data_IF_021309510976
#
_entry.id   IF_021309510976
#
_cell.length_a   1.000
_cell.length_b   1.000
_cell.length_c   1.000
_cell.angle_alpha   90.00
_cell.angle_beta   90.00
_cell.angle_gamma   90.00
#
_symmetry.space_group_name_H-M   'P 1'
#
loop_
_entity.id
_entity.type
_entity.pdbx_description
1 polymer ?
#
# COMPACT_ATOMS: atom_id res chain seq x y z
N UNK A 1 -0.69 5.25 13.23
CA UNK A 1 -1.42 5.25 11.11
C UNK A 1 -1.57 3.80 11.13
N UNK A 2 -2.74 3.72 10.39
CA UNK A 2 -2.90 2.37 10.03
C UNK A 2 -1.70 1.10 9.11
N UNK A 3 -1.10 1.87 8.50
CA UNK A 3 -0.05 0.97 7.98
C UNK A 3 1.00 0.46 9.09
N UNK A 4 1.25 0.82 10.19
CA UNK A 4 2.23 0.76 11.23
C UNK A 4 1.47 -0.40 11.93
N UNK A 5 0.26 -0.39 12.05
CA UNK A 5 -0.78 -1.07 12.83
C UNK A 5 -0.41 -2.16 11.75
N UNK A 6 -0.54 -2.05 10.72
CA UNK A 6 -0.77 -3.84 9.97
C UNK A 6 0.71 -4.70 9.62
N UNK A 7 1.82 -3.34 9.63
CA UNK A 7 3.27 -4.04 9.93
C UNK A 7 3.59 -4.94 11.21
N UNK A 8 3.18 -3.65 12.29
CA UNK A 8 3.25 -4.69 13.67
C UNK A 8 2.84 -6.07 13.48
N UNK A 9 1.12 -5.87 13.12
CA UNK A 9 0.01 -7.37 13.35
C UNK A 9 1.24 -8.80 12.54
N UNK A 10 1.41 -8.45 11.28
CA UNK A 10 2.55 -9.13 10.84
C UNK A 10 3.68 -9.95 11.16
N UNK A 11 3.92 -9.03 11.86
CA UNK A 11 5.60 -9.33 12.79
C UNK A 11 4.65 -10.17 14.01
N UNK A 12 3.92 -10.02 14.86
CA UNK A 12 3.64 -10.74 15.62
C UNK A 12 3.02 -11.98 14.99
N UNK A 13 2.21 -11.79 14.06
CA UNK A 13 1.78 -13.11 13.39
C UNK A 13 3.21 -14.30 13.28
N UNK A 14 4.12 -13.51 12.76
CA UNK A 14 5.15 -14.13 12.21
C UNK A 14 6.53 -14.77 12.87
N UNK A 15 6.31 -13.90 14.26
CA UNK A 15 7.43 -14.35 15.59
C UNK A 15 6.58 -15.86 16.30
N UNK A 16 5.14 -15.60 16.06
CA UNK A 16 4.22 -16.57 16.98
C UNK A 16 4.33 -17.74 15.87
N UNK A 17 3.67 -17.60 14.76
CA UNK A 17 4.31 -18.68 13.87
C UNK A 17 5.72 -19.58 13.40
N UNK A 18 6.34 -18.85 13.91
CA UNK A 18 7.68 -19.31 13.80
C UNK A 18 8.45 -18.78 12.38
N UNK A 19 7.74 -17.79 11.87
CA UNK A 19 8.32 -17.58 10.11
C UNK A 19 9.63 -16.63 9.99
N UNK A 20 10.32 -17.42 9.27
CA UNK A 20 11.42 -15.97 8.53
C UNK A 20 11.15 -14.78 7.77
N UNK A 21 11.53 -13.93 8.57
CA UNK A 21 11.17 -12.77 7.51
C UNK A 21 12.28 -12.43 6.69
N UNK A 22 12.05 -12.06 5.46
CA UNK A 22 13.46 -11.87 4.55
C UNK A 22 12.77 -10.48 3.75
N UNK A 23 13.98 -9.55 3.53
CA UNK A 23 14.30 -8.33 2.95
C UNK A 23 15.00 -8.88 1.50
N UNK A 24 14.23 -8.45 0.46
CA UNK A 24 14.07 -8.56 -0.90
C UNK A 24 14.36 -7.12 -0.93
N UNK A 25 15.31 -7.46 -2.06
CA UNK A 25 15.82 -5.95 -2.64
C UNK A 25 15.31 -6.11 -4.26
N UNK A 26 14.51 -5.66 -5.08
CA UNK A 26 14.51 -5.96 -6.51
C UNK A 26 14.80 -4.55 -7.55
N UNK A 27 16.04 -4.55 -8.39
CA UNK A 27 16.38 -4.09 -8.99
C UNK A 27 16.13 -4.50 -10.74
N UNK A 28 16.00 -3.05 -11.89
CA UNK A 28 16.02 -3.17 -12.87
C UNK A 28 17.66 -3.35 -13.57
N UNK A 29 17.56 -4.25 -14.95
CA UNK A 29 18.97 -4.17 -15.68
C UNK A 29 19.24 -2.91 -15.98
N UNK A 30 20.45 -2.81 -16.18
CA UNK A 30 21.82 -1.62 -16.30
C UNK A 30 20.84 -0.60 -17.63
N UNK A 31 20.27 -1.11 -18.18
CA UNK A 31 19.69 -0.96 -19.69
C UNK A 31 18.60 0.43 -19.49
N UNK A 32 17.77 -0.12 -18.30
CA UNK A 32 16.76 0.60 -17.48
C UNK A 32 17.13 2.29 -16.65
N UNK A 33 18.47 2.12 -16.27
CA UNK A 33 18.68 3.24 -15.61
C UNK A 33 19.57 4.05 -16.65
N UNK A 34 19.47 5.59 -16.85
CA UNK A 34 19.92 7.05 -18.15
C UNK A 34 21.08 7.59 -17.43
N UNK A 35 21.61 7.09 -15.79
CA UNK A 35 22.75 7.70 -15.25
C UNK A 35 23.31 6.49 -14.79
N UNK A 36 24.34 6.73 -14.24
CA UNK A 36 25.33 5.98 -13.83
C UNK A 36 25.48 6.42 -12.11
N UNK A 37 25.73 5.53 -11.01
CA UNK A 37 25.58 5.94 -9.85
C UNK A 37 27.52 6.57 -9.36
N UNK A 38 28.26 6.13 -9.98
CA UNK A 38 29.38 6.38 -9.45
C UNK A 38 29.62 7.77 -10.11
N UNK A 39 29.64 8.21 -11.56
CA UNK A 39 30.19 9.47 -11.85
C UNK A 39 29.08 10.43 -12.50
N UNK A 40 27.61 10.22 -12.36
CA UNK A 40 26.51 10.98 -12.76
C UNK A 40 26.26 11.04 -13.91
N UNK A 41 27.43 10.17 -15.00
CA UNK A 41 27.19 10.01 -16.19
C UNK A 41 26.23 9.28 -16.98
N UNK A 42 25.66 9.96 -18.10
CA UNK A 42 24.89 9.14 -18.98
C UNK A 42 25.05 7.82 -19.17
N UNK A 43 24.58 6.78 -19.18
CA UNK A 43 24.46 5.67 -19.39
C UNK A 43 24.38 4.91 -20.94
N UNK A 44 25.14 4.65 -21.80
CA UNK A 44 25.31 3.86 -23.02
C UNK A 44 24.59 3.14 -23.32
N UNK A 45 24.19 2.33 -22.10
CA UNK A 45 22.90 1.39 -22.71
C UNK A 45 21.26 1.18 -22.37
N UNK A 46 21.31 2.58 -22.40
CA UNK A 46 20.15 3.53 -21.46
C UNK A 46 18.77 3.21 -22.80
N UNK A 47 18.01 2.27 -22.28
CA UNK A 47 16.88 2.09 -23.52
C UNK A 47 15.72 3.01 -23.52
N UNK A 48 16.30 4.52 -23.06
CA UNK A 48 14.71 5.20 -22.95
C UNK A 48 13.60 4.54 -22.26
N UNK A 49 13.73 3.57 -21.02
CA UNK A 49 12.57 3.47 -20.68
C UNK A 49 11.95 4.79 -19.20
N UNK A 50 10.95 4.72 -19.12
CA UNK A 50 10.68 5.65 -18.34
C UNK A 50 10.31 4.75 -16.91
N UNK A 51 10.00 5.45 -16.01
CA UNK A 51 10.02 5.48 -14.63
C UNK A 51 8.65 4.19 -14.72
N UNK A 52 7.73 4.50 -15.04
CA UNK A 52 6.19 3.96 -15.57
C UNK A 52 6.58 2.70 -16.71
N UNK A 53 7.52 2.81 -17.28
CA UNK A 53 8.13 1.21 -17.98
C UNK A 53 8.57 0.54 -17.20
N UNK A 54 9.46 0.94 -16.77
CA UNK A 54 10.59 0.37 -15.39
C UNK A 54 9.89 -0.25 -14.64
N UNK A 55 8.26 0.32 -13.73
CA UNK A 55 7.38 -0.71 -13.09
C UNK A 55 6.98 -1.74 -13.59
N UNK A 56 6.46 -1.35 -14.89
CA UNK A 56 5.68 -2.37 -15.54
C UNK A 56 6.84 -3.89 -15.60
N UNK A 57 8.07 -3.40 -15.52
CA UNK A 57 8.79 -4.94 -15.53
C UNK A 57 9.20 -4.91 -14.51
N UNK A 58 9.15 -4.49 -13.30
CA UNK A 58 9.26 -4.96 -11.79
C UNK A 58 7.79 -5.82 -11.77
N UNK A 59 6.86 -5.45 -12.20
CA UNK A 59 5.34 -6.00 -12.03
C UNK A 59 5.63 -6.97 -12.65
N UNK A 60 6.09 -7.52 -13.49
CA UNK A 60 6.05 -8.43 -14.64
C UNK A 60 7.20 -9.63 -14.30
N UNK A 61 8.39 -9.29 -13.72
CA UNK A 61 8.84 -10.05 -12.78
C UNK A 61 8.05 -10.61 -11.52
N UNK A 62 7.43 -9.67 -10.33
CA UNK A 62 6.83 -10.24 -9.71
C UNK A 62 5.80 -11.28 -9.92
N UNK A 63 4.84 -10.70 -11.21
CA UNK A 63 3.93 -11.98 -11.02
C UNK A 63 3.79 -13.29 -11.77
N UNK A 64 5.26 -13.43 -12.52
CA UNK A 64 5.82 -14.25 -12.59
C UNK A 64 6.65 -15.03 -11.69
N UNK A 65 7.02 -14.52 -10.49
CA UNK A 65 7.56 -15.31 -9.19
C UNK A 65 6.12 -15.83 -8.59
N UNK A 66 5.31 -14.84 -8.19
CA UNK A 66 4.37 -15.42 -7.25
C UNK A 66 3.46 -16.59 -7.85
N UNK A 67 3.55 -16.31 -9.59
CA UNK A 67 3.09 -17.57 -10.33
C UNK A 67 3.64 -18.91 -10.05
N UNK A 68 4.88 -18.96 -10.42
CA UNK A 68 5.90 -20.01 -9.67
C UNK A 68 5.99 -20.47 -8.23
N UNK A 69 5.56 -19.63 -7.56
CA UNK A 69 5.47 -20.14 -6.02
C UNK A 69 4.04 -20.53 -5.64
N UNK A 70 3.17 -20.32 -6.18
CA UNK A 70 1.86 -20.91 -6.19
C UNK A 70 1.59 -21.99 -6.39
N UNK A 71 2.56 -22.53 -8.05
CA UNK A 71 2.71 -23.76 -8.07
C UNK A 71 3.17 -24.44 -7.44
N UNK A 72 3.89 -24.08 -6.71
CA UNK A 72 4.90 -25.13 -5.48
C UNK A 72 4.42 -25.27 -4.04
N UNK A 73 3.04 -24.39 -3.95
CA UNK A 73 2.59 -24.41 -2.60
C UNK A 73 2.95 -23.42 -1.97
N UNK A 74 4.21 -22.53 -1.86
CA UNK A 74 4.79 -21.19 -1.15
C UNK A 74 3.76 -20.44 -1.11
N UNK A 75 3.43 -19.72 0.00
CA UNK A 75 2.62 -18.69 0.37
C UNK A 75 3.03 -18.13 1.05
N UNK A 76 3.20 -16.42 1.18
CA UNK A 76 3.96 -15.18 1.74
C UNK A 76 3.46 -14.43 2.13
N UNK A 77 3.31 -13.61 2.86
CA UNK A 77 2.46 -12.16 3.47
C UNK A 77 3.50 -11.21 3.87
N UNK A 78 3.42 -9.94 3.49
CA UNK A 78 4.49 -8.71 4.46
C UNK A 78 3.33 -7.47 3.48
N UNK A 79 4.63 -6.58 2.77
CA UNK A 79 5.18 -5.36 2.41
C UNK A 79 6.10 -5.34 1.28
N UNK A 80 5.52 -4.46 0.20
CA UNK A 80 6.23 -3.62 -0.70
C UNK A 80 5.77 -2.17 -0.43
N UNK A 81 7.91 -1.46 -0.80
CA UNK A 81 7.93 -0.41 -1.26
C UNK A 81 8.56 -0.28 -2.70
N UNK A 82 8.04 0.61 -2.99
CA UNK A 82 8.82 1.59 -4.13
C UNK A 82 9.65 2.68 -3.92
N UNK A 83 10.63 2.82 -4.42
CA UNK A 83 11.73 4.38 -4.03
C UNK A 83 12.30 4.13 -5.78
N UNK A 84 12.45 5.54 -6.01
CA UNK A 84 13.35 5.46 -7.04
C UNK A 84 14.95 5.56 -6.76
N UNK A 85 15.23 5.48 -7.61
CA UNK A 85 17.24 6.09 -7.69
C UNK A 85 17.37 6.77 -7.82
N UNK A 86 18.62 7.26 -7.85
CA UNK A 86 19.29 9.08 -7.99
C UNK A 86 18.99 9.15 -9.39
N UNK A 87 18.88 8.16 -10.63
CA UNK A 87 18.11 8.69 -11.80
C UNK A 87 16.87 8.56 -12.00
N UNK A 88 15.92 8.22 -11.07
CA UNK A 88 14.51 8.31 -10.93
C UNK A 88 14.10 7.13 -11.28
N UNK A 89 15.08 5.83 -11.66
CA UNK A 89 14.57 4.47 -11.78
C UNK A 89 14.40 3.76 -10.49
N UNK A 90 13.12 3.74 -10.34
CA UNK A 90 12.04 2.57 -9.55
C UNK A 90 12.74 1.38 -9.63
N UNK A 91 13.02 0.90 -7.95
CA UNK A 91 13.85 -0.17 -7.64
C UNK A 91 12.51 -0.59 -6.15
N UNK A 92 12.31 -2.33 -5.82
CA UNK A 92 11.32 -2.35 -4.80
C UNK A 92 12.11 -3.10 -3.69
N UNK A 93 11.26 -2.48 -2.36
CA UNK A 93 12.05 -3.01 -1.07
C UNK A 93 10.67 -3.98 -0.87
N UNK A 94 11.36 -5.21 -0.52
CA UNK A 94 10.14 -5.96 0.30
C UNK A 94 10.67 -6.71 1.40
N UNK A 95 9.72 -6.82 2.29
CA UNK A 95 9.42 -7.39 3.22
C UNK A 95 8.70 -8.84 3.33
N UNK A 96 8.66 -9.96 3.51
CA UNK A 96 8.17 -11.30 3.54
C UNK A 96 8.59 -12.11 4.44
N UNK A 97 6.84 -12.55 4.62
CA UNK A 97 7.56 -13.62 5.97
C UNK A 97 7.13 -15.03 5.15
N UNK A 98 8.33 -16.25 5.37
CA UNK A 98 7.61 -17.65 4.88
C UNK A 98 7.86 -18.37 5.97
N UNK A 99 7.41 -20.05 5.92
CA UNK A 99 7.61 -20.82 7.08
C UNK A 99 9.24 -21.11 6.47
N UNK A 100 9.70 -21.71 7.09
CA UNK A 100 11.21 -22.13 6.84
C UNK A 100 11.62 -22.75 5.76
N UNK A 101 10.48 -23.90 5.86
CA UNK A 101 10.74 -25.15 4.78
C UNK A 101 10.48 -24.54 3.57
N UNK A 102 10.15 -22.94 3.16
CA UNK A 102 9.66 -22.68 1.83
C UNK A 102 10.86 -21.92 1.03
N UNK A 103 11.43 -21.43 2.31
CA UNK A 103 12.31 -20.04 2.71
C UNK A 103 13.29 -20.03 1.27
N UNK A 104 14.41 -21.03 1.34
CA UNK A 104 15.25 -21.38 0.17
C UNK A 104 14.66 -21.46 -1.12
N UNK A 105 13.80 -22.33 -1.79
CA UNK A 105 12.77 -22.54 -2.69
C UNK A 105 12.41 -21.26 -3.43
N UNK A 106 11.70 -20.29 -2.34
CA UNK A 106 10.94 -19.07 -2.37
C UNK A 106 11.90 -17.97 -3.05
N UNK A 107 13.32 -17.95 -2.24
CA UNK A 107 14.22 -17.25 -2.65
C UNK A 107 15.31 -17.49 -3.70
N UNK A 108 15.35 -18.45 -4.11
CA UNK A 108 16.00 -19.21 -5.06
C UNK A 108 15.07 -19.12 -6.63
N UNK A 109 13.35 -19.04 -6.79
CA UNK A 109 12.37 -19.22 -7.62
C UNK A 109 13.11 -17.69 -8.00
N UNK A 110 12.93 -16.41 -7.09
CA UNK A 110 12.45 -15.13 -7.21
C UNK A 110 13.75 -14.44 -7.90
N UNK A 111 15.01 -14.73 -7.27
CA UNK A 111 16.85 -14.83 -8.33
C UNK A 111 16.58 -15.10 -9.92
N UNK A 112 16.25 -16.31 -9.93
CA UNK A 112 15.63 -16.78 -11.13
C UNK A 112 14.95 -15.93 -11.83
N UNK A 113 14.14 -15.20 -11.74
CA UNK A 113 13.27 -14.46 -12.36
C UNK A 113 13.60 -13.24 -12.62
N UNK A 114 14.48 -12.75 -11.38
CA UNK A 114 15.28 -11.41 -11.33
C UNK A 114 15.99 -10.87 -12.23
N UNK A 115 17.27 -12.20 -12.87
CA UNK A 115 18.04 -12.36 -13.12
C UNK A 115 17.61 -13.04 -14.75
N UNK A 116 16.55 -13.20 -14.91
CA UNK A 116 16.00 -13.40 -16.89
C UNK A 116 16.45 -12.60 -17.44
N UNK A 117 16.26 -11.50 -17.28
CA UNK A 117 16.85 -10.31 -18.33
C UNK A 117 18.21 -9.70 -17.81
N UNK A 118 18.77 -10.00 -18.94
CA UNK A 118 20.14 -9.59 -18.82
C UNK A 118 21.25 -10.10 -17.93
N UNK A 119 20.68 -10.82 -17.24
CA UNK A 119 21.37 -11.51 -16.07
C UNK A 119 22.85 -11.98 -16.47
N UNK A 120 23.41 -11.35 -17.76
CA UNK A 120 24.51 -11.87 -17.94
C UNK A 120 25.56 -10.82 -17.75
N UNK A 121 24.65 -9.87 -17.39
CA UNK A 121 25.27 -8.07 -17.39
C UNK A 121 26.62 -8.21 -15.92
N UNK A 122 27.78 -7.38 -16.09
CA UNK A 122 28.47 -7.07 -14.96
C UNK A 122 27.82 -6.73 -13.69
N UNK A 123 27.71 -7.49 -12.87
CA UNK A 123 27.57 -6.67 -11.47
C UNK A 123 25.78 -7.64 -11.19
N UNK A 124 25.44 -7.94 -12.51
CA UNK A 124 23.89 -8.84 -12.69
C UNK A 124 23.49 -8.96 -11.15
N UNK A 125 24.72 -10.41 -10.65
CA UNK A 125 24.16 -11.40 -9.75
C UNK A 125 24.42 -10.70 -8.33
N UNK A 126 24.90 -9.48 -8.25
CA UNK A 126 25.33 -8.43 -7.13
C UNK A 126 24.25 -7.79 -6.53
N UNK A 127 23.43 -7.04 -7.60
CA UNK A 127 22.56 -5.68 -7.82
C UNK A 127 21.45 -5.94 -7.73
N UNK A 128 21.02 -6.97 -8.85
CA UNK A 128 20.05 -7.47 -9.44
C UNK A 128 18.62 -7.61 -8.62
N UNK A 129 19.36 -8.62 -7.77
CA UNK A 129 18.47 -8.81 -6.39
C UNK A 129 19.44 -9.60 -5.34
N UNK A 130 18.74 -8.53 -4.12
CA UNK A 130 19.03 -9.22 -2.75
C UNK A 130 18.23 -9.95 -1.90
N UNK A 131 18.73 -10.14 -1.38
CA UNK A 131 18.43 -10.77 0.18
C UNK A 131 18.79 -11.33 1.25
N UNK A 132 18.18 -10.27 2.31
CA UNK A 132 18.44 -10.29 3.16
C UNK A 132 17.72 -10.96 4.59
N UNK A 133 18.14 -12.02 5.74
CA UNK A 133 17.30 -11.79 6.18
C UNK A 133 17.44 -11.18 7.56
N UNK A 134 15.69 -11.43 7.87
CA UNK A 134 15.76 -10.64 9.35
C UNK A 134 16.67 -10.92 10.55
N UNK A 135 17.23 -9.95 10.72
CA UNK A 135 18.03 -10.22 12.13
C UNK A 135 17.49 -9.17 13.18
N UNK A 136 16.88 -10.38 14.47
CA UNK A 136 15.91 -9.77 15.10
C UNK A 136 16.65 -9.10 16.36
N UNK A 137 17.93 -9.28 16.21
CA UNK A 137 18.90 -8.72 17.56
C UNK A 137 19.03 -7.11 16.88
N UNK A 138 18.80 -6.90 15.94
CA UNK A 138 19.02 -5.46 15.40
C UNK A 138 17.82 -4.61 15.61
N UNK A 139 16.48 -5.39 15.52
CA UNK A 139 15.14 -4.59 16.28
C UNK A 139 14.05 -5.99 14.71
N UNK A 140 13.28 -4.97 15.10
CA UNK A 140 11.70 -5.67 14.73
C UNK A 140 11.85 -5.19 13.14
N UNK A 141 11.17 -6.24 11.85
CA UNK A 141 11.28 -5.50 10.49
C UNK A 141 10.53 -4.70 10.65
N UNK A 142 9.25 -4.34 11.57
CA UNK A 142 8.58 -3.24 11.43
C UNK A 142 9.07 -2.10 11.70
N UNK A 143 10.22 -2.06 12.46
CA UNK A 143 11.09 -0.47 12.31
C UNK A 143 11.69 -0.43 11.13
N UNK A 144 11.97 -1.20 10.27
CA UNK A 144 12.54 -1.16 9.07
C UNK A 144 11.57 -0.78 7.91
N UNK A 145 10.50 -1.40 8.13
CA UNK A 145 9.04 -0.80 7.30
C UNK A 145 8.80 0.71 7.67
N UNK A 146 8.36 0.91 8.80
CA UNK A 146 7.94 2.72 9.31
C UNK A 146 9.28 3.72 8.67
N UNK A 147 10.76 3.16 8.63
CA UNK A 147 11.66 3.92 8.32
C UNK A 147 11.70 4.47 6.68
N UNK A 148 11.10 3.63 5.67
CA UNK A 148 10.72 3.38 4.56
C UNK A 148 9.71 4.56 4.40
N UNK A 149 8.60 4.18 5.46
CA UNK A 149 7.03 5.07 5.28
C UNK A 149 7.58 6.27 5.48
N UNK A 150 8.14 6.75 6.97
CA UNK A 150 8.82 7.89 7.18
C UNK A 150 9.11 8.61 5.70
N UNK A 151 10.55 7.60 5.12
CA UNK A 151 11.44 7.85 4.33
C UNK A 151 10.43 8.62 2.94
N UNK A 152 9.35 8.37 2.32
CA UNK A 152 8.33 7.81 1.01
C UNK A 152 7.03 8.75 1.51
N UNK A 153 6.65 9.40 2.48
CA UNK A 153 5.33 9.40 2.57
C UNK A 153 5.72 10.72 3.57
N UNK A 154 5.83 11.20 4.45
CA UNK A 154 5.71 12.23 5.54
C UNK A 154 6.66 13.18 6.07
N UNK A 155 8.06 12.02 5.95
CA UNK A 155 9.26 13.37 6.75
C UNK A 155 9.01 12.64 8.30
N UNK A 156 8.21 12.50 9.17
CA UNK A 156 7.66 12.54 9.87
C UNK A 156 8.46 11.94 11.15
N UNK A 157 9.65 12.56 11.88
CA UNK A 157 10.19 12.12 12.79
C UNK A 157 11.59 11.78 12.32
N UNK A 158 12.31 12.24 11.23
CA UNK A 158 13.50 12.18 10.54
C UNK A 158 14.12 13.55 10.47
N UNK A 159 13.79 14.44 11.36
CA UNK A 159 14.15 16.02 11.58
C UNK A 159 15.68 15.54 11.84
N UNK A 160 16.69 16.30 10.94
CA UNK A 160 18.17 16.19 11.30
C UNK A 160 18.81 15.14 10.43
N UNK A 161 18.27 14.30 10.42
CA UNK A 161 18.95 13.06 8.84
C UNK A 161 18.59 13.14 7.36
N UNK A 162 19.93 12.95 7.16
CA UNK A 162 20.47 12.95 6.19
C UNK A 162 20.62 11.80 4.87
N UNK A 163 19.63 11.63 3.77
CA UNK A 163 20.17 10.39 3.08
C UNK A 163 21.86 10.15 2.69
N UNK A 164 21.64 8.77 2.54
CA UNK A 164 23.03 8.31 2.24
C UNK A 164 23.47 8.36 0.74
N UNK A 165 22.51 8.38 -0.15
CA UNK A 165 22.98 7.98 -1.43
C UNK A 165 23.00 9.81 -2.12
N UNK A 166 21.79 10.80 -1.77
CA UNK A 166 22.30 11.98 -2.01
C UNK A 166 22.56 13.06 -1.02
N UNK A 167 22.74 12.84 -0.10
CA UNK A 167 24.00 13.76 0.82
C UNK A 167 22.05 15.01 1.50
N UNK A 168 20.91 14.81 1.39
CA UNK A 168 19.94 15.70 1.35
C UNK A 168 19.11 15.32 2.58
N UNK A 169 18.44 16.35 3.16
CA UNK A 169 17.63 16.00 4.56
C UNK A 169 16.32 15.40 4.07
N UNK A 170 16.18 14.10 4.87
CA UNK A 170 15.09 13.19 4.37
C UNK A 170 13.95 13.57 4.18
N UNK A 171 13.45 14.79 4.68
CA UNK A 171 11.93 15.63 4.80
C UNK A 171 11.82 16.36 3.67
N UNK A 172 12.90 16.29 2.72
CA UNK A 172 12.78 17.63 1.35
C UNK A 172 12.87 15.87 0.55
N UNK A 173 13.60 14.90 0.42
CA UNK A 173 13.48 13.53 -0.42
C UNK A 173 12.32 13.05 -0.48
N UNK A 174 11.89 13.12 1.03
CA UNK A 174 9.95 12.37 1.03
C UNK A 174 9.34 12.88 0.23
N UNK A 175 9.47 14.45 -0.20
CA UNK A 175 8.65 15.67 -1.05
C UNK A 175 8.60 15.17 -2.66
N UNK A 176 10.68 14.77 -2.65
CA UNK A 176 10.83 14.45 -4.19
C UNK A 176 9.85 13.00 -4.70
N UNK A 177 10.13 11.91 -3.57
CA UNK A 177 9.85 10.81 -4.16
C UNK A 177 8.16 10.58 -3.93
N UNK A 178 7.21 11.07 -3.40
CA UNK A 178 5.82 11.33 -3.07
C UNK A 178 5.34 12.00 -4.66
N UNK A 179 6.32 13.41 -4.83
CA UNK A 179 6.17 13.82 -6.37
C UNK A 179 6.33 12.85 -7.47
N UNK A 180 7.33 12.45 -7.66
CA UNK A 180 8.06 11.51 -9.00
C UNK A 180 6.78 10.29 -8.69
N UNK A 181 6.52 9.74 -7.28
CA UNK A 181 5.27 8.42 -7.48
C UNK A 181 4.07 8.72 -7.93
N UNK A 182 2.97 11.00 -7.74
CA UNK A 182 2.53 10.99 -8.11
C UNK A 182 2.71 11.48 -9.55
N UNK A 183 3.59 12.25 -10.55
CA UNK A 183 4.01 12.16 -12.21
C UNK A 183 3.81 10.89 -12.42
N UNK A 184 4.41 9.62 -11.88
CA UNK A 184 4.11 7.97 -12.71
C UNK A 184 2.69 7.77 -12.45
N UNK A 185 2.34 7.97 -11.41
CA UNK A 185 1.13 6.92 -11.16
C UNK A 185 1.51 5.64 -10.44
N UNK A 186 2.83 5.91 -9.87
CA UNK A 186 3.21 4.57 -9.22
C UNK A 186 3.23 4.07 -7.54
N UNK A 187 2.16 3.14 -7.20
CA UNK A 187 1.65 3.23 -5.93
C UNK A 187 3.29 2.66 -5.29
N UNK A 188 3.21 3.47 -3.86
CA UNK A 188 4.68 3.56 -3.62
C UNK A 188 4.55 2.06 -2.64
N UNK A 189 3.38 2.01 -2.00
CA UNK A 189 3.47 0.88 -0.82
C UNK A 189 2.46 0.29 -0.99
N UNK A 190 2.65 -1.36 -0.90
CA UNK A 190 1.61 -1.91 -1.57
C UNK A 190 1.67 -3.51 -0.04
N UNK A 191 0.44 -3.79 0.40
CA UNK A 191 0.56 -5.05 1.14
C UNK A 191 0.49 -6.19 0.29
N UNK A 192 0.75 -7.16 0.90
CA UNK A 192 1.28 -8.70 -0.04
C UNK A 192 0.48 -9.93 0.64
N UNK A 193 -0.65 -10.71 0.20
CA UNK A 193 -0.90 -11.82 1.07
C UNK A 193 -1.82 -11.11 2.74
N UNK A 194 -1.67 -12.02 3.33
CA UNK A 194 -2.75 -11.75 4.44
C UNK A 194 -4.08 -11.49 4.04
N UNK A 195 -5.19 -10.72 5.90
CA UNK A 195 -6.18 -10.74 5.54
C UNK A 195 -6.79 -9.14 4.62
N UNK A 196 -7.18 -8.95 3.72
CA UNK A 196 -7.75 -7.94 3.41
C UNK A 196 -7.86 -6.59 3.95
N UNK A 197 -6.90 -5.18 3.69
CA UNK A 197 -7.16 -3.82 4.41
C UNK A 197 -8.60 -3.95 3.77
N UNK A 198 -9.09 -3.45 2.90
CA UNK A 198 -10.35 -3.03 2.49
C UNK A 198 -11.67 -3.69 3.53
N UNK A 199 -11.75 -4.85 4.14
CA UNK A 199 -12.60 -5.46 4.69
C UNK A 199 -12.38 -5.27 6.15
N UNK A 200 -11.00 -4.71 6.55
CA UNK A 200 -10.90 -4.13 7.96
C UNK A 200 -11.31 -2.38 8.05
N UNK A 201 -11.32 -1.67 6.34
CA UNK A 201 -11.61 -0.62 6.79
C UNK A 201 -13.14 -0.65 6.63
N UNK A 202 -14.17 -1.34 5.99
CA UNK A 202 -15.81 -1.02 6.23
C UNK A 202 -16.17 -2.06 7.25
N UNK A 203 -15.65 -2.73 8.09
CA UNK A 203 -15.90 -3.48 9.32
C UNK A 203 -16.03 -2.38 10.63
N UNK A 204 -14.63 -1.55 10.07
CA UNK A 204 -14.82 -0.23 11.47
C UNK A 204 -15.81 0.68 10.92
N UNK A 205 -16.14 0.67 9.66
CA UNK A 205 -17.51 1.95 9.47
C UNK A 205 -18.87 1.60 10.51
N UNK A 206 -18.78 0.59 10.65
CA UNK A 206 -19.88 -0.33 11.82
C UNK A 206 -20.19 0.41 12.60
N UNK A 207 -18.85 1.26 13.43
CA UNK A 207 -18.72 1.12 15.05
C UNK A 207 -19.08 0.52 15.84
N UNK A 208 -19.99 1.19 16.75
CA UNK A 208 -20.97 0.01 17.86
C UNK A 208 -22.07 -0.30 17.61
N UNK A 209 -22.59 -1.06 15.83
CA UNK A 209 -23.53 -1.38 15.87
C UNK A 209 -23.20 -3.06 16.15
N UNK A 210 -24.37 -3.71 17.22
CA UNK A 210 -24.35 -4.24 17.34
C UNK A 210 -24.94 -5.43 16.47
N UNK A 211 -24.25 -7.03 16.20
CA UNK A 211 -24.21 -7.65 15.17
C UNK A 211 -24.51 -8.57 15.60
N UNK A 212 -25.26 -9.08 16.60
CA UNK A 212 -25.47 -10.52 17.16
C UNK A 212 -26.47 -11.61 16.56
N UNK A 213 -27.02 -10.98 15.57
CA UNK A 213 -27.38 -12.65 14.55
C UNK A 213 -25.93 -12.72 13.14
N UNK A 214 -25.21 -11.87 13.39
CA UNK A 214 -24.05 -12.14 12.63
C UNK A 214 -22.73 -12.53 13.37
N UNK A 215 -22.08 -13.74 14.01
CA UNK A 215 -21.59 -13.93 15.12
C UNK A 215 -20.32 -13.99 14.51
N UNK A 216 -19.94 -14.78 13.50
CA UNK A 216 -18.91 -14.85 12.48
C UNK A 216 -18.61 -13.15 12.13
N UNK A 217 -19.50 -12.46 11.66
CA UNK A 217 -18.73 -11.14 11.57
C UNK A 217 -18.51 -10.19 12.07
N UNK A 218 -19.45 -10.47 13.89
CA UNK A 218 -18.64 -9.59 15.16
C UNK A 218 -17.23 -9.98 15.46
N UNK A 219 -17.25 -11.15 15.29
CA UNK A 219 -16.17 -11.67 16.04
C UNK A 219 -14.81 -11.16 15.01
N UNK A 220 -14.73 -10.55 13.83
CA UNK A 220 -13.79 -10.11 12.89
C UNK A 220 -14.06 -8.69 13.24
N UNK A 221 -14.91 -8.05 13.08
CA UNK A 221 -15.72 -6.60 13.35
C UNK A 221 -14.84 -6.22 15.05
N UNK A 222 -15.03 -6.97 16.04
CA UNK A 222 -14.28 -6.74 16.96
C UNK A 222 -12.68 -5.94 17.22
N UNK A 223 -12.42 -7.20 16.68
CA UNK A 223 -11.23 -7.27 16.77
C UNK A 223 -10.19 -5.90 15.89
N UNK A 224 -11.17 -5.46 14.34
CA UNK A 224 -10.86 -4.62 13.50
C UNK A 224 -10.79 -3.21 14.67
N UNK A 225 -12.06 -3.11 15.13
CA UNK A 225 -12.67 -1.72 16.11
C UNK A 225 -11.43 -2.19 16.66
N UNK A 226 -11.09 -1.97 17.58
CA UNK A 226 -9.47 -2.49 18.38
C UNK A 226 -8.88 -2.21 18.18
N UNK A 227 -8.33 -2.38 16.62
CA UNK A 227 -6.71 -2.24 16.10
C UNK A 227 -5.95 -3.08 16.23
N UNK A 228 -6.81 -4.31 16.39
CA UNK A 228 -5.81 -5.35 16.33
C UNK A 228 -5.80 -6.28 15.44
N UNK A 229 -4.51 -5.86 14.57
CA UNK A 229 -4.13 -6.59 13.16
C UNK A 229 -3.89 -7.93 13.25
N UNK A 230 -3.23 -8.61 13.94
CA UNK A 230 -2.83 -9.76 14.18
C UNK A 230 -4.49 -10.92 14.49
N UNK A 231 -5.46 -10.51 15.29
CA UNK A 231 -6.36 -10.98 15.82
C UNK A 231 -6.99 -10.97 14.73
N UNK A 232 -7.40 -9.91 13.78
CA UNK A 232 -8.10 -9.52 12.25
C UNK A 232 -7.81 -10.55 11.30
N UNK A 233 -6.16 -10.98 11.20
CA UNK A 233 -5.61 -11.81 10.34
C UNK A 233 -5.99 -13.35 10.68
N UNK A 234 -5.36 -13.55 11.73
CA UNK A 234 -5.87 -14.61 12.48
C UNK A 234 -7.65 -15.55 12.07
N UNK A 235 -8.44 -13.89 12.79
CA UNK A 235 -10.23 -14.66 12.63
C UNK A 235 -10.49 -14.95 11.19
N UNK A 236 -9.88 -14.00 10.27
CA UNK A 236 -10.06 -14.35 8.83
C UNK A 236 -9.56 -15.40 8.24
N UNK A 237 -8.89 -16.34 8.83
CA UNK A 237 -8.45 -17.58 8.27
C UNK A 237 -7.63 -17.33 8.78
N UNK A 238 -5.97 -16.81 9.18
CA UNK A 238 -4.76 -16.69 8.92
C UNK A 238 -4.24 -15.98 8.05
N UNK A 239 -2.60 -16.13 7.66
CA UNK A 239 -2.49 -14.87 7.37
C UNK A 239 -1.59 -15.74 5.66
N UNK A 240 -2.10 -17.10 5.74
CA UNK A 240 -1.80 -17.66 4.85
C UNK A 240 -3.25 -17.85 3.75
N UNK A 241 -4.59 -17.63 4.28
CA UNK A 241 -6.06 -17.91 3.81
C UNK A 241 -6.13 -17.41 2.63
N UNK A 242 -6.93 -18.66 1.90
CA UNK A 242 -7.10 -18.15 0.38
C UNK A 242 -8.09 -17.61 0.54
N UNK A 243 -8.19 -16.58 -0.50
CA UNK A 243 -9.70 -15.50 -0.92
C UNK A 243 -10.65 -16.17 -0.73
N UNK A 244 -11.11 -17.54 -1.06
CA UNK A 244 -12.07 -18.11 -1.19
C UNK A 244 -12.72 -18.78 0.46
N UNK A 245 -11.65 -18.72 0.88
CA UNK A 245 -11.76 -19.55 2.34
C UNK A 245 -12.26 -18.42 3.65
N UNK A 246 -12.25 -17.13 3.37
CA UNK A 246 -12.11 -15.91 4.24
C UNK A 246 -13.43 -15.72 4.54
N UNK A 247 -13.40 -15.89 6.17
CA UNK A 247 -14.72 -15.35 7.17
C UNK A 247 -15.00 -14.45 6.87
N UNK A 248 -14.81 -13.45 6.81
CA UNK A 248 -15.32 -11.92 5.85
C UNK A 248 -15.61 -11.25 4.32
N UNK A 249 -16.03 -11.03 3.81
CA UNK A 249 -15.90 -10.92 2.39
C UNK A 249 -16.63 -9.62 1.88
N UNK A 250 -16.03 -8.55 1.14
CA UNK A 250 -16.78 -7.88 0.41
C UNK A 250 -18.10 -7.95 -0.38
N UNK A 251 -19.41 -7.26 -0.14
CA UNK A 251 -20.27 -7.45 -1.15
C UNK A 251 -20.13 -5.98 -2.07
N UNK A 252 -20.86 -6.75 -3.06
CA UNK A 252 -20.64 -5.27 -4.35
C UNK A 252 -21.87 -5.41 -4.95
N UNK A 253 -22.59 -4.12 -5.12
CA UNK A 253 -23.83 -4.08 -5.97
C UNK A 253 -23.16 -3.62 -7.61
N UNK A 254 -24.14 -3.92 -8.54
CA UNK A 254 -23.36 -3.67 -9.86
C UNK A 254 -24.39 -2.90 -10.11
N UNK A 255 -24.28 -1.52 -10.89
CA UNK A 255 -24.95 -0.98 -11.80
C UNK A 255 -24.68 -0.58 -13.06
N UNK A 256 -25.57 -1.60 -14.11
CA UNK A 256 -25.41 -1.05 -15.47
C UNK A 256 -24.98 0.00 -16.17
N UNK A 257 -24.75 0.59 -17.13
CA UNK A 257 -24.57 1.79 -17.38
C UNK A 257 -24.68 3.03 -16.35
N UNK A 258 -23.82 2.46 -15.15
CA UNK A 258 -23.47 3.68 -14.18
C UNK A 258 -22.96 4.62 -13.95
N UNK A 259 -22.24 4.82 -14.91
CA UNK A 259 -21.95 6.22 -15.83
C UNK A 259 -22.15 6.72 -16.59
N UNK A 260 -21.69 8.07 -17.04
CA UNK A 260 -22.42 8.36 -18.34
C UNK A 260 -21.56 7.80 -19.94
N UNK A 261 -20.67 7.07 -19.52
CA UNK A 261 -19.94 6.38 -20.67
C UNK A 261 -20.44 5.19 -21.21
N UNK A 262 -21.29 4.98 -19.86
CA UNK A 262 -22.13 3.48 -20.52
C UNK A 262 -21.51 2.36 -19.88
N UNK A 263 -20.65 2.67 -18.93
CA UNK A 263 -20.00 1.67 -18.19
C UNK A 263 -20.57 0.79 -16.80
N UNK A 264 -20.52 -0.70 -16.52
CA UNK A 264 -21.11 -1.19 -15.43
C UNK A 264 -20.19 -0.87 -14.18
N UNK A 265 -20.70 -0.10 -13.46
CA UNK A 265 -20.19 0.60 -12.25
C UNK A 265 -20.19 -0.67 -11.06
N UNK A 266 -19.19 -0.93 -10.39
CA UNK A 266 -19.19 -1.70 -8.85
C UNK A 266 -19.29 -1.15 -8.22
N UNK A 267 -19.97 -1.12 -7.43
CA UNK A 267 -20.10 -0.39 -5.46
C UNK A 267 -19.60 -1.29 -4.29
N UNK A 268 -18.82 -0.99 -3.54
CA UNK A 268 -18.86 -2.05 -2.50
C UNK A 268 -20.38 -1.59 -1.67
N UNK A 269 -20.81 -2.28 -0.80
CA UNK A 269 -22.19 -2.22 -0.28
C UNK A 269 -22.06 -2.78 0.70
N UNK A 270 -21.60 -3.85 1.46
CA UNK A 270 -21.48 -4.37 2.63
C UNK A 270 -20.28 -4.77 2.94
N UNK A 271 -20.70 -6.02 3.76
CA UNK A 271 -20.00 -7.00 4.23
C UNK A 271 -20.72 -8.12 4.60
N UNK A 272 -20.52 -9.52 4.19
CA UNK A 272 -21.23 -10.53 4.52
C UNK A 272 -19.94 -11.82 4.80
N UNK A 273 -20.49 -13.14 5.75
CA UNK A 273 -19.83 -13.85 5.67
C UNK A 273 -20.48 -15.42 4.75
N UNK A 274 -19.66 -16.02 4.23
CA UNK A 274 -19.87 -17.01 3.52
C UNK A 274 -20.27 -18.23 4.43
N UNK A 275 -19.94 -17.99 5.63
CA UNK A 275 -19.87 -19.53 6.56
C UNK A 275 -21.37 -19.04 7.46
N UNK A 276 -22.04 -18.22 7.03
CA UNK A 276 -23.22 -17.81 8.21
C UNK A 276 -24.20 -18.81 7.04
N UNK A 277 -25.46 -19.31 8.39
CA UNK A 277 -26.95 -19.80 7.63
C UNK A 277 -27.46 -19.05 7.03
N UNK A 278 -27.30 -17.61 7.77
CA UNK A 278 -28.12 -16.66 7.48
C UNK A 278 -27.65 -15.88 5.70
N UNK A 279 -28.36 -15.37 4.85
CA UNK A 279 -27.50 -14.53 3.41
C UNK A 279 -27.71 -13.32 4.67
N UNK A 280 -26.75 -13.21 5.64
CA UNK A 280 -26.79 -11.72 6.00
C UNK A 280 -25.88 -10.75 5.40
N UNK A 281 -26.08 -10.43 4.88
CA UNK A 281 -25.67 -8.81 4.19
C UNK A 281 -25.58 -7.71 5.38
N UNK A 282 -24.56 -7.41 5.47
CA UNK A 282 -24.34 -6.28 6.60
C UNK A 282 -23.61 -5.02 5.86
N UNK A 283 -25.00 -4.05 5.58
CA UNK A 283 -25.07 -3.06 5.12
C UNK A 283 -23.72 -1.87 5.79
N UNK A 284 -22.53 -1.26 5.23
CA UNK A 284 -21.66 -0.40 5.54
C UNK A 284 -21.50 1.05 5.21
N UNK A 285 -22.04 1.01 4.20
CA UNK A 285 -22.54 2.77 3.24
C UNK A 285 -23.93 2.74 3.04
N UNK A 286 -24.45 3.22 4.52
CA UNK A 286 -26.09 3.90 4.44
C UNK A 286 -25.42 5.26 4.07
N UNK A 287 -24.55 6.04 3.24
CA UNK A 287 -25.11 7.33 3.16
C UNK A 287 -25.07 7.79 1.69
N UNK A 288 -25.92 8.67 1.65
CA UNK A 288 -25.93 8.61 -0.07
C UNK A 288 -25.33 10.17 -0.01
N UNK A 289 -24.96 10.59 -1.61
CA UNK A 289 -24.32 11.61 -1.85
C UNK A 289 -24.82 11.86 -3.04
N UNK A 290 -25.37 13.51 -2.72
CA UNK A 290 -25.77 14.20 -4.29
C UNK A 290 -24.23 14.66 -4.68
N UNK A 291 -24.06 15.12 -5.97
CA UNK A 291 -23.66 16.46 -6.48
C UNK A 291 -23.95 17.76 -6.47
N UNK A 292 -24.13 18.69 -6.14
CA UNK A 292 -24.80 19.88 -6.15
C UNK A 292 -23.48 20.74 -6.64
N UNK A 293 -24.25 21.62 -7.74
CA UNK A 293 -23.21 22.63 -8.04
C UNK A 293 -22.64 24.04 -6.90
N UNK A 294 -21.63 24.37 -6.91
CA UNK A 294 -21.28 24.88 -6.13
C UNK A 294 -22.13 26.51 -5.80
N UNK A 295 -22.39 26.45 -4.59
CA UNK A 295 -23.33 28.00 -4.27
C UNK A 295 -22.46 29.13 -4.65
N UNK A 296 -23.01 30.10 -5.77
CA UNK A 296 -22.60 31.10 -6.06
C UNK A 296 -22.92 32.08 -5.04
N UNK A 297 -21.29 32.72 -4.17
CA UNK A 297 -21.50 33.89 -3.46
C UNK A 297 -22.32 34.80 -3.75
N UNK A 298 -23.41 34.60 -2.89
CA UNK A 298 -24.16 35.83 -2.85
C UNK A 298 -23.66 37.23 -3.50
N UNK A 299 -24.52 38.14 -4.43
CA UNK A 299 -23.85 39.55 -4.79
C UNK A 299 -23.57 40.72 -3.91
N UNK A 300 -22.75 40.94 -3.23
CA UNK A 300 -22.91 41.55 -2.19
C UNK A 300 -21.24 41.32 -0.96
N UNK A 301 -20.24 41.64 -1.27
CA UNK A 301 -18.95 41.58 -0.61
C UNK A 301 -17.66 41.57 -1.10
N UNK A 302 -17.35 42.45 -1.47
CA UNK A 302 -15.84 42.47 -2.13
C UNK A 302 -15.25 42.88 -0.73
N UNK A 303 -14.22 42.07 -0.98
CA UNK A 303 -12.79 41.93 -0.09
C UNK A 303 -11.74 41.88 -0.77
N UNK A 304 -11.10 43.11 -1.04
CA UNK A 304 -10.07 43.22 -2.02
C UNK A 304 -8.90 42.67 -1.42
N UNK A 305 -8.26 41.38 -1.90
CA UNK A 305 -7.22 40.57 -1.33
C UNK A 305 -6.37 39.89 -2.98
N UNK A 306 -5.66 40.39 -3.53
CA UNK A 306 -4.74 39.90 -4.74
C UNK A 306 -3.40 38.84 -4.03
N UNK A 307 -4.10 37.55 -4.36
CA UNK A 307 -2.79 36.64 -4.40
C UNK A 307 -2.41 35.47 -5.32
N UNK A 308 -2.13 35.05 -5.76
CA UNK A 308 -1.39 33.99 -7.03
C UNK A 308 -2.11 32.68 -6.40
N UNK A 309 -2.06 31.81 -7.10
CA UNK A 309 -2.46 30.01 -6.74
C UNK A 309 -1.28 29.24 -6.29
N UNK A 310 -1.52 28.76 -4.84
CA UNK A 310 -0.98 28.05 -4.68
C UNK A 310 -1.94 26.79 -3.97
N UNK A 311 -1.39 25.49 -4.35
CA UNK A 311 -2.15 24.41 -4.02
C UNK A 311 -2.30 23.91 -2.62
N UNK A 312 -3.72 23.43 -2.34
CA UNK A 312 -4.33 23.05 -1.08
C UNK A 312 -3.42 22.06 -0.57
N UNK A 313 -2.80 22.07 1.08
CA UNK A 313 -2.35 21.21 2.01
C UNK A 313 -3.19 20.83 2.89
N UNK A 314 -3.91 19.23 3.05
CA UNK A 314 -4.77 19.33 4.62
C UNK A 314 -4.06 19.48 5.96
N UNK A 315 -5.18 19.95 7.08
CA UNK A 315 -4.61 19.79 8.05
C UNK A 315 -5.96 20.17 9.04
N UNK A 316 -6.46 19.06 9.58
CA UNK A 316 -7.36 18.95 10.78
C UNK A 316 -7.57 20.55 11.51
N UNK A 317 -8.70 20.83 12.21
CA UNK A 317 -8.81 22.09 13.01
C UNK A 317 -9.40 21.42 14.40
N UNK A 318 -8.46 21.76 15.13
CA UNK A 318 -8.87 22.39 16.73
C UNK A 318 -8.43 23.75 16.77
N UNK A 319 -9.47 24.56 17.36
CA UNK A 319 -9.45 26.17 17.86
C UNK A 319 -9.21 26.99 16.68
N UNK A 320 -9.95 28.16 17.04
CA UNK A 320 -10.50 29.23 16.52
C UNK A 320 -9.02 30.34 15.86
N UNK A 321 -9.91 30.62 14.17
CA UNK A 321 -9.19 31.44 13.37
C UNK A 321 -9.06 31.58 11.68
N UNK A 322 -9.90 32.52 11.10
CA UNK A 322 -9.55 32.33 9.89
C UNK A 322 -10.04 32.09 8.63
N UNK A 323 -10.98 31.29 8.29
CA UNK A 323 -11.29 30.57 6.86
C UNK A 323 -10.56 30.89 5.66
N UNK A 324 -9.90 30.06 4.68
CA UNK A 324 -9.80 30.51 3.48
C UNK A 324 -10.89 29.44 2.70
N UNK A 325 -11.24 29.94 1.87
CA UNK A 325 -12.53 29.43 0.95
C UNK A 325 -11.84 28.49 0.15
N UNK A 326 -12.43 26.85 0.71
CA UNK A 326 -12.43 25.28 -0.65
C UNK A 326 -14.14 24.96 -0.11
N UNK A 327 -14.35 24.16 -0.77
CA UNK A 327 -15.28 23.22 -1.20
C UNK A 327 -15.93 23.07 0.69
N UNK A 328 -17.10 23.05 0.69
CA UNK A 328 -18.01 22.80 1.73
C UNK A 328 -18.95 21.69 1.43
N UNK A 329 -18.49 20.25 1.46
CA UNK A 329 -19.44 19.09 1.64
C UNK A 329 -20.99 19.55 3.13
N UNK A 330 -21.81 19.66 2.65
CA UNK A 330 -23.28 19.81 3.21
C UNK A 330 -23.58 18.11 3.83
N UNK A 331 -23.92 17.47 4.78
CA UNK A 331 -24.68 16.58 5.00
C UNK A 331 -25.99 16.70 5.08
N UNK A 332 -26.88 16.24 4.32
CA UNK A 332 -28.39 16.51 4.52
C UNK A 332 -28.46 14.55 5.28
N UNK A 333 -28.85 14.74 6.65
CA UNK A 333 -29.46 13.26 6.85
C UNK A 333 -30.94 13.51 6.74
N UNK A 334 -30.99 12.48 5.91
CA UNK A 334 -32.70 11.94 6.01
C UNK A 334 -33.31 11.13 7.10
N UNK A 335 -34.66 11.34 7.34
CA UNK A 335 -35.13 11.52 8.92
C UNK A 335 -34.99 9.56 9.03
#
# INVERSE_FOLDING_TARGET
MELTTRAAGFQDIADEMGLIGMFFTLTAPSSYHSTRIKDGKRNDKYNGASPRKTQKYLCKVWSRVRAAWQRRGIRTFGFRTVEPHHDGTPHWHMVLWFKPENLEKATTVFRKYALEEDGNEPGAEDYRFEAVQEDKSRGRAVGYIVKYISKNIDGHGLDGEVDKETGRPLKEEARRVKAWASRWNIRQFQQIGGAPVTIWRELRRLGDRELVLSPEVEAVRAVADASDWQHYTMYQGGPFVARDDLTVRLYYSHTENGNDYGDTVSKIEGVYSPFSDAEDLIYTRTASYNIVPKLNPAPGGVLPLTGREAAAKRKLSGASAKRPLGVLSITVRSP
#
